data_IF_355506312933
#
_entry.id   IF_355506312933
#
_cell.length_a   1.000
_cell.length_b   1.000
_cell.length_c   1.000
_cell.angle_alpha   90.00
_cell.angle_beta   90.00
_cell.angle_gamma   90.00
#
_symmetry.space_group_name_H-M   'P 1'
#
loop_
_entity.id
_entity.type
_entity.pdbx_description
1 polymer ?
#
# COMPACT_ATOMS: atom_id res chain seq x y z
N UNK A 1 20.75 -10.81 2.86
CA UNK A 1 19.96 -10.85 3.57
C UNK A 1 19.19 -9.66 4.53
N UNK A 2 20.04 -8.83 5.58
CA UNK A 2 19.33 -7.98 6.36
C UNK A 2 18.85 -6.68 5.43
N UNK A 3 19.59 -6.31 4.28
CA UNK A 3 19.26 -5.17 3.58
C UNK A 3 17.56 -5.57 3.32
N UNK A 4 17.06 -7.06 3.01
CA UNK A 4 15.97 -7.05 2.43
C UNK A 4 14.70 -7.15 4.00
N UNK A 5 15.15 -7.67 4.50
CA UNK A 5 14.52 -7.68 5.97
C UNK A 5 14.17 -6.58 6.27
N UNK A 6 15.07 -5.45 6.44
CA UNK A 6 15.10 -3.89 6.71
C UNK A 6 14.17 -3.69 5.79
N UNK A 7 14.19 -3.45 4.56
CA UNK A 7 13.21 -2.80 3.21
C UNK A 7 11.87 -3.29 3.83
N UNK A 8 11.69 -4.77 3.90
CA UNK A 8 10.15 -5.78 4.57
C UNK A 8 9.40 -4.73 5.59
N UNK A 9 10.73 -4.48 6.69
CA UNK A 9 9.96 -3.81 7.80
C UNK A 9 9.77 -2.53 7.80
N UNK A 10 10.18 -1.62 6.69
CA UNK A 10 10.16 0.19 6.80
C UNK A 10 8.50 0.61 6.68
N UNK A 11 7.80 -0.45 5.54
CA UNK A 11 5.92 0.07 5.64
C UNK A 11 5.54 -0.29 6.87
N UNK A 12 5.70 -1.51 7.07
CA UNK A 12 5.37 -1.83 8.74
C UNK A 12 5.58 -0.91 9.88
N UNK A 13 6.37 -0.34 10.03
CA UNK A 13 6.86 0.46 10.83
C UNK A 13 6.17 2.41 10.70
N UNK A 14 6.19 2.27 9.11
CA UNK A 14 5.47 3.61 8.63
C UNK A 14 3.57 3.62 9.28
N UNK A 15 3.13 2.20 8.87
CA UNK A 15 1.67 2.18 9.99
C UNK A 15 1.82 2.19 11.20
N UNK A 16 2.30 1.08 12.08
CA UNK A 16 2.35 1.28 13.51
C UNK A 16 2.74 2.52 14.25
N UNK A 17 3.60 3.32 13.68
CA UNK A 17 4.32 4.61 14.18
C UNK A 17 3.22 5.85 13.94
N UNK A 18 2.39 5.55 12.65
CA UNK A 18 1.13 6.36 12.00
C UNK A 18 -0.17 6.08 13.49
N UNK A 19 0.04 4.50 13.34
CA UNK A 19 -1.35 4.35 14.59
C UNK A 19 -0.68 4.51 16.16
N UNK A 20 0.24 4.69 16.11
CA UNK A 20 0.57 4.87 17.72
C UNK A 20 0.37 6.81 17.89
N UNK A 21 0.56 7.21 16.84
CA UNK A 21 -0.10 8.77 17.25
C UNK A 21 -1.36 9.13 17.84
N UNK A 22 -2.30 8.11 18.08
CA UNK A 22 -3.40 8.05 18.87
C UNK A 22 -3.39 7.93 20.13
N UNK A 23 -1.92 7.93 20.57
CA UNK A 23 -1.88 8.36 21.84
C UNK A 23 -0.92 9.09 22.39
N UNK A 24 -0.92 10.39 21.45
CA UNK A 24 -0.13 11.89 21.61
C UNK A 24 -1.25 12.86 21.16
N UNK A 25 -1.77 12.10 20.48
CA UNK A 25 -3.56 12.90 19.91
C UNK A 25 -4.94 13.44 20.74
N UNK A 26 -4.94 14.03 21.38
CA UNK A 26 -6.46 14.34 22.09
C UNK A 26 -7.57 13.98 20.96
N UNK A 27 -7.61 15.21 20.22
CA UNK A 27 -8.55 15.30 19.23
C UNK A 27 -8.56 14.78 17.85
N UNK A 28 -9.69 14.79 17.41
CA UNK A 28 -9.59 14.75 15.76
C UNK A 28 -8.70 15.26 14.83
N UNK A 29 -7.85 14.61 13.81
CA UNK A 29 -7.13 15.34 13.09
C UNK A 29 -8.23 16.49 12.21
N UNK A 30 -7.51 17.61 11.81
CA UNK A 30 -7.89 18.53 11.64
C UNK A 30 -8.65 18.47 9.79
N UNK A 31 -9.67 18.22 9.72
CA UNK A 31 -10.10 17.91 7.95
C UNK A 31 -9.03 18.59 7.07
N UNK A 32 -8.60 19.48 7.13
CA UNK A 32 -7.73 20.39 6.20
C UNK A 32 -6.33 19.38 6.23
N UNK A 33 -5.69 18.69 7.30
CA UNK A 33 -4.52 17.91 7.35
C UNK A 33 -4.81 16.66 6.71
N UNK A 34 -5.94 16.22 7.07
CA UNK A 34 -6.15 14.73 6.82
C UNK A 34 -6.34 14.68 5.08
N UNK A 35 -7.34 15.80 4.84
CA UNK A 35 -7.38 15.72 3.01
C UNK A 35 -5.74 15.97 2.29
N UNK A 36 -5.01 16.86 2.97
CA UNK A 36 -3.68 16.98 2.86
C UNK A 36 -2.68 15.67 2.67
N UNK A 37 -2.66 14.75 3.75
CA UNK A 37 -1.80 14.11 3.81
C UNK A 37 -2.52 12.78 3.27
N UNK A 38 -3.95 12.59 2.93
CA UNK A 38 -4.25 11.35 1.78
C UNK A 38 -4.09 11.93 0.50
N UNK A 39 -4.37 13.01 0.07
CA UNK A 39 -3.53 13.69 -1.31
C UNK A 39 -2.07 13.44 -1.37
N UNK A 40 -1.46 13.80 -0.29
CA UNK A 40 0.23 13.21 -0.66
C UNK A 40 0.34 11.78 -0.88
N UNK A 41 -0.15 11.01 0.51
CA UNK A 41 -0.56 9.47 0.15
C UNK A 41 -0.30 9.43 -1.62
N UNK A 42 -1.85 9.59 -1.90
CA UNK A 42 -2.27 9.62 -3.14
C UNK A 42 -1.21 9.60 -3.79
N UNK A 43 -0.25 10.18 -4.14
CA UNK A 43 1.04 11.37 -4.70
C UNK A 43 1.89 10.06 -4.64
N UNK A 44 2.16 9.93 -3.42
CA UNK A 44 3.09 9.05 -3.54
C UNK A 44 2.90 7.41 -4.02
N UNK A 45 2.09 6.65 -3.74
CA UNK A 45 1.51 5.98 -4.61
C UNK A 45 1.54 5.93 -6.06
N UNK A 46 1.06 6.69 -6.64
CA UNK A 46 1.12 7.11 -8.07
C UNK A 46 2.44 7.07 -8.30
N UNK A 47 3.35 8.01 -7.62
CA UNK A 47 4.30 7.92 -8.17
C UNK A 47 5.31 6.25 -7.76
N UNK A 48 5.02 5.36 -7.14
CA UNK A 48 5.69 3.93 -6.76
C UNK A 48 5.15 3.39 -7.65
N UNK A 49 4.18 3.90 -7.79
CA UNK A 49 3.35 2.34 -9.52
C UNK A 49 4.30 2.99 -10.70
N UNK A 50 4.48 3.78 -10.82
CA UNK A 50 5.08 4.38 -12.52
C UNK A 50 6.66 4.09 -12.08
N UNK A 51 7.05 4.33 -11.33
CA UNK A 51 9.05 4.74 -11.43
C UNK A 51 9.16 3.06 -10.51
N UNK A 52 8.93 3.16 -10.04
CA UNK A 52 9.07 1.21 -9.31
C UNK A 52 8.79 0.17 -9.67
N UNK A 53 7.60 0.34 -10.31
CA UNK A 53 7.10 -1.16 -10.95
C UNK A 53 7.04 -1.04 -12.47
N UNK A 54 6.06 0.47 -13.06
CA UNK A 54 5.57 -0.07 -14.44
C UNK A 54 6.71 0.28 -15.08
N UNK A 55 7.64 1.39 -14.84
CA UNK A 55 8.64 1.84 -16.13
C UNK A 55 10.06 0.10 -15.77
N UNK A 56 10.57 -0.50 -14.60
CA UNK A 56 11.21 -1.35 -14.99
C UNK A 56 10.43 -2.82 -14.99
N UNK A 57 9.33 -2.91 -15.26
CA UNK A 57 8.45 -4.05 -15.92
C UNK A 57 8.86 -4.04 -17.25
N UNK A 58 8.64 -2.90 -18.09
CA UNK A 58 8.71 -2.45 -19.27
C UNK A 58 10.05 -2.20 -19.69
N UNK A 59 11.52 -1.99 -18.86
CA UNK A 59 12.67 -2.24 -19.00
C UNK A 59 12.89 -3.64 -19.10
N UNK A 60 12.48 -4.59 -18.32
CA UNK A 60 12.57 -6.44 -18.38
C UNK A 60 11.55 -6.81 -19.66
N UNK A 61 10.63 -6.29 -19.31
CA UNK A 61 10.04 -7.08 -20.76
C UNK A 61 11.01 -6.64 -21.84
N UNK A 62 11.96 -5.40 -22.30
CA UNK A 62 12.52 -5.53 -23.54
C UNK A 62 13.31 -6.41 -23.24
N UNK A 63 14.09 -6.67 -21.88
CA UNK A 63 15.30 -7.26 -22.15
C UNK A 63 15.56 -9.09 -22.38
N UNK A 64 13.76 -9.39 -21.97
CA UNK A 64 13.11 -10.48 -22.42
C UNK A 64 12.98 -10.88 -23.96
N UNK A 65 13.05 -9.77 -24.48
CA UNK A 65 12.33 -9.96 -25.80
C UNK A 65 11.40 -9.84 -25.96
N UNK A 66 10.21 -9.56 -25.15
CA UNK A 66 9.05 -9.48 -25.12
C UNK A 66 7.86 -8.05 -25.43
N UNK A 67 6.86 -8.13 -25.65
CA UNK A 67 6.00 -6.86 -26.10
C UNK A 67 6.22 -6.02 -25.05
N UNK A 68 6.97 -5.02 -25.05
CA UNK A 68 7.36 -3.80 -23.49
C UNK A 68 6.12 -3.70 -23.18
N UNK A 69 5.07 -3.23 -23.30
CA UNK A 69 4.02 -2.58 -22.81
C UNK A 69 3.19 -3.83 -21.82
N UNK A 70 3.27 -5.62 -22.67
CA UNK A 70 2.41 -6.20 -22.25
C UNK A 70 2.57 -6.96 -20.59
N UNK A 71 3.76 -6.82 -20.08
CA UNK A 71 3.43 -7.27 -18.69
C UNK A 71 3.50 -5.93 -17.80
N UNK A 72 3.22 -4.76 -18.38
CA UNK A 72 3.07 -3.70 -17.42
C UNK A 72 1.52 -3.75 -17.61
N UNK A 73 1.39 -3.72 -18.53
CA UNK A 73 -0.62 -3.56 -18.66
C UNK A 73 -1.56 -4.55 -18.41
N UNK A 74 -1.00 -5.71 -18.72
CA UNK A 74 -1.53 -6.97 -18.08
C UNK A 74 -1.61 -7.08 -16.61
N UNK A 75 -0.43 -7.15 -15.82
CA UNK A 75 -0.17 -6.93 -14.61
C UNK A 75 -1.33 -5.58 -14.10
N UNK A 76 -1.21 -4.38 -14.55
CA UNK A 76 -1.88 -3.41 -14.11
C UNK A 76 -3.26 -4.12 -13.89
N UNK A 77 -4.20 -4.48 -15.12
CA UNK A 77 -5.07 -4.50 -15.34
C UNK A 77 -5.71 -5.89 -14.57
N UNK A 78 -4.89 -7.15 -14.34
CA UNK A 78 -5.09 -8.13 -13.30
C UNK A 78 -5.04 -7.86 -12.12
N UNK A 79 -4.01 -6.73 -11.57
CA UNK A 79 -4.07 -6.21 -10.12
C UNK A 79 -5.49 -5.35 -9.80
N UNK A 80 -6.07 -4.30 -11.13
CA UNK A 80 -7.59 -3.76 -11.02
C UNK A 80 -8.22 -5.30 -10.32
N UNK A 81 -8.66 -6.29 -11.34
CA UNK A 81 -9.66 -7.22 -11.28
C UNK A 81 -9.17 -7.68 -9.60
N UNK A 82 -8.22 -8.41 -9.62
CA UNK A 82 -7.92 -9.09 -8.13
C UNK A 82 -8.37 -7.83 -7.01
N UNK A 83 -7.95 -6.45 -7.20
CA UNK A 83 -8.82 -5.73 -5.77
C UNK A 83 -9.94 -5.85 -5.93
N UNK A 84 -10.52 -5.23 -6.88
CA UNK A 84 -12.08 -5.43 -7.39
C UNK A 84 -12.89 -6.62 -6.64
N UNK A 85 -12.43 -8.03 -6.91
CA UNK A 85 -13.03 -9.05 -6.75
C UNK A 85 -12.22 -9.22 -5.08
N UNK A 86 -11.45 -8.87 -4.05
CA UNK A 86 -11.49 -8.71 -2.89
C UNK A 86 -11.84 -7.99 -2.34
N UNK A 87 -12.19 -6.56 -2.79
CA UNK A 87 -13.15 -5.59 -2.14
C UNK A 87 -14.52 -5.98 -2.32
N UNK A 88 -15.46 -6.95 -3.15
CA UNK A 88 -16.87 -7.45 -3.53
C UNK A 88 -17.20 -8.86 -2.33
N UNK A 89 -15.69 -9.20 -2.07
CA UNK A 89 -16.12 -10.44 -1.07
C UNK A 89 -15.63 -9.90 0.26
N UNK A 90 -14.62 -9.00 0.43
CA UNK A 90 -14.91 -8.44 1.97
C UNK A 90 -15.42 -8.02 2.76
N UNK A 91 -16.10 -7.93 3.93
CA UNK A 91 -16.76 -7.37 4.53
C UNK A 91 -15.87 -6.37 5.43
N UNK A 92 -16.45 -5.12 4.84
CA UNK A 92 -15.03 -3.85 5.14
C UNK A 92 -15.99 -3.06 5.34
N UNK A 93 -15.47 -1.71 6.28
CA UNK A 93 -16.59 -0.52 5.95
C UNK A 93 -15.01 1.11 6.00
N UNK A 94 -15.69 1.82 5.32
CA UNK A 94 -14.89 2.98 4.82
C UNK A 94 -15.36 3.51 5.91
N UNK A 95 -13.90 4.53 6.23
CA UNK A 95 -14.09 5.97 7.73
C UNK A 95 -15.17 6.63 7.73
N UNK A 96 -15.97 6.86 6.29
CA UNK A 96 -17.03 8.00 6.11
C UNK A 96 -17.99 7.40 5.68
N UNK A 97 -18.14 5.89 5.49
CA UNK A 97 -19.20 5.38 5.23
C UNK A 97 -20.19 4.96 6.33
N UNK A 98 -21.55 4.85 6.01
CA UNK A 98 -22.47 4.25 7.44
C UNK A 98 -22.84 2.67 6.97
N UNK A 99 -22.64 2.20 5.84
CA UNK A 99 -23.07 0.86 5.39
C UNK A 99 -21.60 0.60 5.07
N UNK A 100 -21.89 -0.95 5.12
CA UNK A 100 -20.92 -1.98 5.17
C UNK A 100 -20.86 -2.29 3.92
N UNK A 101 -19.60 -2.87 3.14
CA UNK A 101 -19.45 -2.97 1.60
C UNK A 101 -19.07 -4.65 1.71
N UNK A 102 -18.97 -5.10 0.77
CA UNK A 102 -18.64 -6.65 0.82
C UNK A 102 -19.66 -7.89 0.99
N UNK A 103 -19.35 -9.01 1.43
CA UNK A 103 -20.34 -9.94 1.73
C UNK A 103 -21.20 -9.51 3.34
N UNK A 104 -22.42 -9.84 3.64
CA UNK A 104 -22.77 -9.55 4.68
C UNK A 104 -22.48 -10.79 5.61
N UNK A 105 -21.59 -9.21 6.53
CA UNK A 105 -20.77 -10.84 8.13
C UNK A 105 -21.58 -9.82 9.00
N UNK A 106 -21.71 -10.17 10.56
CA UNK A 106 -21.83 -9.75 11.69
C UNK A 106 -20.76 -9.48 12.13
N UNK A 107 -19.84 -8.29 11.92
CA UNK A 107 -18.98 -7.91 11.93
C UNK A 107 -18.93 -6.67 12.99
N UNK A 108 -18.06 -6.44 14.08
CA UNK A 108 -18.01 -4.80 14.33
C UNK A 108 -17.42 -3.81 13.44
N UNK A 109 -17.88 -2.82 13.98
CA UNK A 109 -17.11 -1.50 12.44
C UNK A 109 -16.17 -1.47 12.73
N UNK A 110 -15.60 -1.73 13.78
CA UNK A 110 -14.07 -1.45 13.95
C UNK A 110 -13.16 -2.85 13.41
N UNK A 111 -13.67 -4.03 13.42
CA UNK A 111 -12.79 -4.86 12.59
C UNK A 111 -13.03 -4.89 11.32
N UNK A 112 -14.66 -4.50 10.70
CA UNK A 112 -14.42 -3.97 9.36
C UNK A 112 -13.73 -2.90 8.59
N UNK A 113 -13.35 -1.94 9.60
CA UNK A 113 -12.38 -0.85 9.10
C UNK A 113 -11.07 -1.60 8.99
N UNK A 114 -10.57 -2.24 10.25
CA UNK A 114 -9.34 -2.67 10.07
C UNK A 114 -8.97 -3.75 8.88
N UNK A 115 -10.45 -4.38 8.56
CA UNK A 115 -10.01 -5.40 7.39
C UNK A 115 -10.43 -4.52 6.13
N UNK A 116 -10.27 -3.51 6.37
CA UNK A 116 -10.00 -2.75 5.00
C UNK A 116 -8.63 -2.06 4.74
N UNK A 117 -8.18 -1.41 5.89
CA UNK A 117 -6.37 -1.31 5.08
C UNK A 117 -5.90 -2.33 5.10
N UNK A 118 -6.63 -3.31 5.73
CA UNK A 118 -5.17 -4.74 5.69
C UNK A 118 -5.40 -5.00 4.09
N UNK A 119 -6.63 -4.91 3.80
CA UNK A 119 -7.19 -5.16 2.01
C UNK A 119 -5.98 -4.23 1.27
N UNK A 120 -5.67 -3.09 1.56
CA UNK A 120 -5.10 -2.01 0.97
C UNK A 120 -3.60 -2.24 1.28
N UNK A 121 -2.99 -2.91 2.05
CA UNK A 121 -1.60 -3.22 2.84
C UNK A 121 -1.15 -4.12 2.05
N UNK A 122 -2.21 -5.30 1.79
CA UNK A 122 -1.88 -6.38 0.74
C UNK A 122 -0.70 -6.49 -0.25
N UNK A 123 -1.56 -5.33 -1.43
CA UNK A 123 -0.87 -4.83 -2.58
C UNK A 123 0.63 -4.25 -2.54
N UNK A 124 0.33 -3.41 -0.95
CA UNK A 124 1.24 -2.79 -1.36
C UNK A 124 2.74 -3.83 -0.88
N UNK A 125 2.62 -4.68 0.95
CA UNK A 125 3.52 -5.42 1.22
C UNK A 125 3.81 -6.35 -0.44
N UNK A 126 3.25 -6.83 -1.21
CA UNK A 126 3.54 -7.57 -2.41
C UNK A 126 4.37 -6.71 -3.22
N UNK A 127 4.24 -5.72 -3.63
CA UNK A 127 4.93 -4.87 -4.19
C UNK A 127 6.19 -4.22 -3.94
N UNK A 128 6.68 -4.00 -2.36
CA UNK A 128 8.02 -4.40 -1.89
C UNK A 128 8.48 -5.92 -2.13
N UNK A 129 8.01 -6.81 -1.46
CA UNK A 129 8.25 -7.91 -2.11
C UNK A 129 8.56 -8.69 -2.55
N UNK A 130 7.92 -8.34 -3.93
CA UNK A 130 8.56 -8.63 -5.57
C UNK A 130 9.65 -7.71 -6.32
N UNK A 131 9.36 -6.29 -5.80
CA UNK A 131 11.20 -5.84 -6.55
C UNK A 131 12.07 -5.99 -5.41
N UNK A 132 12.01 -6.54 -3.58
CA UNK A 132 13.29 -7.18 -3.14
C UNK A 132 13.49 -9.08 -3.58
N UNK A 133 12.57 -9.35 -4.32
CA UNK A 133 12.78 -10.51 -4.71
C UNK A 133 13.52 -10.49 -6.24
N UNK A 134 13.09 -9.10 -6.69
CA UNK A 134 14.11 -9.28 -8.44
C UNK A 134 15.34 -9.06 -7.85
N UNK A 135 16.09 -8.25 -6.80
CA UNK A 135 16.94 -8.30 -5.96
C UNK A 135 17.85 -9.11 -5.67
N UNK A 136 17.48 -9.90 -5.41
CA UNK A 136 17.63 -11.59 -5.31
C UNK A 136 18.26 -12.14 -6.42
N UNK A 137 17.22 -12.12 -7.18
CA UNK A 137 17.43 -12.81 -8.38
C UNK A 137 18.40 -12.13 -9.38
N UNK A 138 19.24 -11.18 -8.70
CA UNK A 138 20.41 -10.54 -9.38
C UNK A 138 19.79 -9.56 -10.63
N UNK A 139 18.94 -9.37 -11.06
CA UNK A 139 17.85 -8.59 -11.99
C UNK A 139 18.81 -6.95 -12.04
N UNK A 140 19.35 -6.62 -13.14
CA UNK A 140 20.03 -5.80 -13.24
C UNK A 140 18.87 -4.37 -13.17
N UNK A 141 17.85 -4.45 -14.01
CA UNK A 141 16.67 -3.41 -14.14
C UNK A 141 16.54 -2.79 -12.48
N UNK A 142 16.37 -3.74 -11.85
CA UNK A 142 16.45 -3.45 -10.13
C UNK A 142 17.54 -2.76 -8.93
N UNK A 143 17.46 -1.64 -8.62
CA UNK A 143 18.26 -1.34 -7.75
C UNK A 143 17.99 -1.27 -6.53
N UNK A 144 18.73 -1.58 -5.50
CA UNK A 144 18.51 -1.83 -4.12
C UNK A 144 18.34 -0.61 -3.61
N UNK A 145 19.01 0.93 -4.31
CA UNK A 145 18.28 2.11 -3.54
C UNK A 145 16.41 1.99 -4.17
N UNK A 146 16.31 1.47 -5.29
CA UNK A 146 14.79 1.86 -6.03
C UNK A 146 14.44 1.11 -4.90
N UNK A 147 14.95 0.23 -4.49
CA UNK A 147 13.83 -0.62 -3.68
C UNK A 147 13.32 -0.55 -2.14
N UNK A 148 14.74 0.35 -1.54
CA UNK A 148 14.62 0.83 -0.19
C UNK A 148 13.82 2.75 -0.76
N UNK A 149 13.82 3.35 -2.28
CA UNK A 149 12.93 4.10 -2.45
C UNK A 149 11.43 4.04 -2.01
N UNK A 150 10.89 3.29 -2.74
CA UNK A 150 9.76 2.11 -2.74
C UNK A 150 9.37 2.04 -1.40
N UNK A 151 9.52 1.20 -0.70
CA UNK A 151 9.45 0.68 1.04
C UNK A 151 9.20 1.99 1.54
N UNK A 152 10.79 3.00 1.79
CA UNK A 152 10.19 4.66 2.36
C UNK A 152 9.08 5.14 1.93
N UNK A 153 8.75 5.47 0.45
CA UNK A 153 7.51 6.29 0.24
C UNK A 153 5.85 5.37 0.52
N UNK A 154 6.24 3.75 0.54
CA UNK A 154 5.17 3.45 1.26
C UNK A 154 4.84 3.51 2.31
N UNK A 155 6.17 3.30 3.34
CA UNK A 155 6.14 3.71 4.93
C UNK A 155 5.56 5.32 5.00
N UNK A 156 5.75 6.16 4.24
CA UNK A 156 5.35 7.46 4.47
C UNK A 156 4.01 8.00 3.73
N UNK A 157 3.67 7.19 3.27
CA UNK A 157 1.83 7.32 2.97
C UNK A 157 1.04 6.51 4.40
N UNK A 158 1.73 5.20 4.57
CA UNK A 158 1.20 4.63 5.60
C UNK A 158 1.33 5.35 6.79
N UNK A 159 1.99 5.81 6.92
CA UNK A 159 2.33 6.60 8.14
C UNK A 159 0.43 7.91 8.30
N UNK A 160 0.43 8.13 7.85
CA UNK A 160 -1.06 9.26 7.60
C UNK A 160 -2.25 8.05 7.99
N UNK A 161 -2.27 6.92 6.95
CA UNK A 161 -3.44 6.03 7.37
C UNK A 161 -3.33 5.15 8.40
N UNK A 162 -2.35 5.06 8.60
CA UNK A 162 -2.31 4.54 10.29
C UNK A 162 -3.07 5.51 11.29
N UNK A 163 -2.31 6.66 11.41
CA UNK A 163 -2.91 7.88 12.21
C UNK A 163 -4.68 7.67 12.16
N UNK A 164 -5.16 8.11 10.97
CA UNK A 164 -6.60 8.65 10.46
C UNK A 164 -7.21 7.37 10.82
N UNK A 165 -6.87 5.73 10.49
CA UNK A 165 -7.56 4.80 11.28
C UNK A 165 -7.43 4.50 12.73
N UNK A 166 -6.25 4.40 13.59
CA UNK A 166 -6.35 4.55 14.98
C UNK A 166 -7.66 5.40 15.33
N UNK A 167 -7.17 6.57 15.17
CA UNK A 167 -8.33 7.53 15.94
C UNK A 167 -9.68 6.63 16.47
N UNK A 168 -10.48 6.56 15.22
CA UNK A 168 -11.99 5.41 15.55
C UNK A 168 -11.81 4.52 16.49
N UNK A 169 -10.46 4.64 16.75
CA UNK A 169 -10.63 2.98 17.25
C UNK A 169 -10.16 2.99 18.68
N UNK A 170 -10.41 4.23 19.23
CA UNK A 170 -9.58 4.85 20.76
C UNK A 170 -10.83 5.20 21.55
N UNK A 171 -11.82 5.20 21.06
CA UNK A 171 -13.03 5.11 21.31
C UNK A 171 -14.21 4.23 22.13
#
# INVERSE_FOLDING_TARGET
MENIAIGLLIPFLGTTLGSAMVFLMKDKINSRVEKFLLGFASGVMMAASVWSLMIPSIDMAQEEHIIKWLPAAGGFSLGIIFLLVIDSITPHLHLKSKKPEGLKAKLKNSTMMVLAVTIHNIPEGMSVGVVFAGILSQNISISLAGAFALSIGIAIQNFPEGAIISMPLKG
#
